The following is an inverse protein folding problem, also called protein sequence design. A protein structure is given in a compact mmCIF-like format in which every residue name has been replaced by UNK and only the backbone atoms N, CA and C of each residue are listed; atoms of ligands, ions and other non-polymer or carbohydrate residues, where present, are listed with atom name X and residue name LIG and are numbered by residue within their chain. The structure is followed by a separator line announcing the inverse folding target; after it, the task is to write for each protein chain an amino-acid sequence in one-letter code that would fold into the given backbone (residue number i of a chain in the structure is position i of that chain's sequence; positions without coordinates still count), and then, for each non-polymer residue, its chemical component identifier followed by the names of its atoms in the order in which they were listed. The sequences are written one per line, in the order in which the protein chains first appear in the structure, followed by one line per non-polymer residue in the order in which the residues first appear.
data_IF_112767582590
#
_entry.id   IF_112767582590
#
_cell.length_a   1.000
_cell.length_b   1.000
_cell.length_c   1.000
_cell.angle_alpha   90.00
_cell.angle_beta   90.00
_cell.angle_gamma   90.00
#
_symmetry.space_group_name_H-M   'P 1'
#
loop_
_entity.id
_entity.type
_entity.pdbx_description
1 polymer ?
#
# COMPACT_ATOMS: atom_id res chain seq x y z
N UNK A 1 -4.22 -2.92 -28.68
CA UNK A 1 -4.78 -2.65 -27.31
C UNK A 1 -3.11 -2.70 -26.92
N UNK A 2 -3.32 -2.14 -25.51
CA UNK A 2 -2.23 -1.72 -24.63
C UNK A 2 -1.71 -3.75 -24.05
N UNK A 3 -0.53 -3.55 -24.05
CA UNK A 3 0.36 -4.75 -23.86
C UNK A 3 0.65 -5.27 -22.31
N UNK A 4 0.23 -4.08 -21.72
CA UNK A 4 -0.45 -4.25 -19.65
C UNK A 4 -1.58 -3.81 -19.79
N UNK A 5 -2.30 -4.61 -19.01
CA UNK A 5 -3.23 -4.39 -17.87
C UNK A 5 -3.15 -4.62 -16.40
N UNK A 6 -4.51 -3.57 -15.79
CA UNK A 6 -4.07 -3.52 -14.51
C UNK A 6 -5.57 -4.21 -14.04
N UNK A 7 -5.30 -5.18 -13.16
CA UNK A 7 -6.43 -5.75 -12.60
C UNK A 7 -6.41 -5.20 -10.97
N UNK A 8 -7.24 -4.25 -10.15
CA UNK A 8 -7.45 -3.95 -9.09
C UNK A 8 -8.38 -5.21 -8.47
N UNK A 9 -7.99 -5.89 -7.35
CA UNK A 9 -8.52 -6.21 -6.43
C UNK A 9 -8.72 -5.96 -4.80
N UNK A 10 -9.81 -6.35 -4.21
CA UNK A 10 -9.82 -5.70 -3.10
C UNK A 10 -9.38 -6.91 -2.43
N UNK A 11 -9.17 -7.00 -0.45
CA UNK A 11 -9.16 -7.68 0.38
C UNK A 11 -10.04 -9.00 0.30
N UNK A 12 -11.00 -8.35 0.24
CA UNK A 12 -12.35 -9.30 0.64
C UNK A 12 -12.35 -10.32 -0.91
N UNK A 13 -11.66 -9.90 -2.02
CA UNK A 13 -12.25 -11.04 -2.71
C UNK A 13 -10.68 -11.68 -3.26
N UNK A 14 -9.62 -11.64 -2.17
CA UNK A 14 -8.49 -12.66 -1.91
C UNK A 14 -8.55 -14.43 -2.39
N UNK A 15 -9.71 -14.65 -2.17
CA UNK A 15 -10.47 -15.71 -2.18
C UNK A 15 -10.62 -16.08 -4.11
N UNK A 16 -11.07 -15.28 -4.69
CA UNK A 16 -11.26 -15.12 -6.06
C UNK A 16 -9.82 -15.42 -6.91
N UNK A 17 -9.09 -15.28 -6.18
CA UNK A 17 -7.36 -15.44 -7.30
C UNK A 17 -7.06 -16.55 -7.47
N UNK A 18 -7.09 -17.53 -7.33
CA UNK A 18 -7.11 -18.82 -8.23
C UNK A 18 -7.88 -18.78 -9.53
N UNK A 19 -8.94 -18.47 -9.40
CA UNK A 19 -9.87 -18.01 -10.38
C UNK A 19 -9.35 -17.05 -11.85
N UNK A 20 -8.85 -16.05 -10.88
CA UNK A 20 -8.54 -14.98 -11.71
C UNK A 20 -6.86 -15.09 -12.53
N UNK A 21 -6.00 -16.25 -11.60
CA UNK A 21 -5.21 -16.68 -12.45
C UNK A 21 -5.35 -17.95 -13.76
N UNK A 22 -6.47 -18.62 -13.37
CA UNK A 22 -6.76 -19.36 -14.47
C UNK A 22 -6.94 -19.10 -15.93
N UNK A 23 -8.05 -17.33 -15.87
CA UNK A 23 -8.56 -16.50 -16.51
C UNK A 23 -7.35 -15.74 -17.44
N UNK A 24 -6.25 -15.67 -16.59
CA UNK A 24 -5.40 -14.23 -17.10
C UNK A 24 -3.68 -15.33 -17.62
N UNK A 25 -3.91 -16.72 -17.48
CA UNK A 25 -2.91 -17.59 -17.68
C UNK A 25 -2.53 -17.79 -19.50
N UNK A 26 -3.83 -17.63 -20.16
CA UNK A 26 -3.16 -18.31 -21.41
C UNK A 26 -3.71 -16.57 -22.47
N UNK A 27 -3.97 -15.39 -21.92
CA UNK A 27 -4.07 -14.43 -22.17
C UNK A 27 -3.15 -13.12 -23.06
N UNK A 28 -2.52 -13.01 -24.35
CA UNK A 28 -1.83 -12.57 -24.76
C UNK A 28 -1.44 -10.94 -23.97
N UNK A 29 -1.32 -10.22 -23.40
CA UNK A 29 -1.46 -9.23 -22.39
C UNK A 29 -0.83 -9.53 -20.91
N UNK A 30 0.21 -8.99 -20.45
CA UNK A 30 0.86 -9.10 -19.06
C UNK A 30 -0.48 -8.03 -18.03
N UNK A 31 -0.45 -8.69 -16.75
CA UNK A 31 -1.03 -8.04 -16.19
C UNK A 31 -0.18 -7.79 -14.57
N UNK A 32 -0.81 -6.69 -14.01
CA UNK A 32 -0.48 -5.88 -12.59
C UNK A 32 -1.41 -6.56 -11.49
N UNK A 33 -1.18 -7.15 -11.15
CA UNK A 33 -2.56 -7.45 -10.36
C UNK A 33 -2.55 -7.35 -8.52
N UNK A 34 -3.01 -5.94 -8.57
CA UNK A 34 -2.57 -4.94 -7.55
C UNK A 34 -3.86 -4.89 -6.18
N UNK A 35 -3.61 -5.32 -5.37
CA UNK A 35 -4.72 -5.39 -3.91
C UNK A 35 -3.93 -3.87 -3.04
N UNK A 36 -4.95 -3.18 -2.92
CA UNK A 36 -4.73 -1.80 -1.88
C UNK A 36 -4.98 -2.32 -0.29
N UNK A 37 -4.16 -2.26 0.77
CA UNK A 37 -4.31 -2.33 2.42
C UNK A 37 -4.56 -3.52 2.70
N UNK A 38 -3.32 -4.88 2.03
CA UNK A 38 -3.23 -5.93 2.22
C UNK A 38 -3.10 -5.88 3.39
N UNK A 39 -3.88 -6.58 4.68
CA UNK A 39 -3.26 -7.16 5.60
C UNK A 39 -4.72 -8.14 6.80
N UNK A 40 -4.09 -9.34 6.74
CA UNK A 40 -5.15 -9.99 7.17
C UNK A 40 -5.00 -10.36 9.19
N UNK A 41 -6.46 -10.39 9.65
CA UNK A 41 -7.12 -10.47 10.77
C UNK A 41 -7.18 -12.15 11.10
N UNK A 42 -6.95 -11.67 12.61
CA UNK A 42 -6.77 -13.56 13.66
C UNK A 42 -7.72 -14.90 12.50
N UNK A 43 -8.82 -14.54 12.15
CA UNK A 43 -9.65 -15.42 12.02
C UNK A 43 -9.83 -15.29 9.98
N UNK A 44 -8.90 -14.13 10.00
CA UNK A 44 -9.06 -14.66 7.86
C UNK A 44 -8.58 -15.42 7.81
N UNK A 45 -9.16 -16.20 6.98
CA UNK A 45 -8.35 -17.96 6.42
C UNK A 45 -8.42 -17.39 4.84
N UNK A 46 -8.48 -16.09 4.61
CA UNK A 46 -8.20 -15.97 2.52
C UNK A 46 -6.51 -15.99 2.37
N UNK A 47 -6.01 -15.62 3.52
CA UNK A 47 -4.47 -15.94 3.13
C UNK A 47 -3.74 -17.02 2.38
N UNK A 48 -4.67 -18.43 2.91
CA UNK A 48 -4.07 -19.26 2.08
C UNK A 48 -4.28 -18.82 0.54
N UNK A 49 -5.47 -18.45 0.26
CA UNK A 49 -5.86 -18.43 -0.98
C UNK A 49 -4.43 -17.46 -2.03
N UNK A 50 -4.08 -16.76 -1.16
CA UNK A 50 -2.82 -15.78 -1.82
C UNK A 50 -1.17 -16.55 -1.38
N UNK A 51 -1.37 -17.52 -0.40
CA UNK A 51 -0.34 -18.06 -0.32
C UNK A 51 0.08 -18.95 -1.58
N UNK A 52 -1.26 -20.07 -1.54
CA UNK A 52 -1.37 -21.04 -3.02
C UNK A 52 -1.03 -20.40 -4.10
N UNK A 53 -1.44 -18.98 -4.88
CA UNK A 53 -0.89 -18.25 -6.13
C UNK A 53 0.89 -17.40 -5.85
N UNK A 54 0.56 -17.23 -4.82
CA UNK A 54 2.43 -17.20 -4.81
C UNK A 54 3.38 -18.28 -4.65
N UNK A 55 2.64 -19.50 -4.22
CA UNK A 55 4.10 -20.51 -4.12
C UNK A 55 4.39 -21.29 -5.60
N UNK A 56 3.85 -20.49 -6.64
CA UNK A 56 4.81 -20.97 -7.87
C UNK A 56 4.54 -23.04 -8.60
N UNK A 57 3.13 -23.03 -8.12
CA UNK A 57 2.55 -24.57 -8.57
C UNK A 57 1.81 -24.81 -10.19
N UNK A 58 1.50 -25.51 -10.16
CA UNK A 58 0.06 -25.50 -11.91
C UNK A 58 -0.71 -24.90 -11.28
N UNK A 59 -1.60 -23.97 -10.01
CA UNK A 59 -2.38 -23.46 -9.90
C UNK A 59 -1.88 -22.14 -9.10
N UNK A 60 -0.61 -21.99 -9.55
CA UNK A 60 0.22 -20.59 -8.72
C UNK A 60 0.20 -19.54 -10.08
N UNK A 61 0.27 -18.77 -9.79
CA UNK A 61 0.86 -17.14 -10.50
C UNK A 61 1.53 -17.34 -11.90
N UNK A 62 0.85 -17.19 -12.99
CA UNK A 62 1.44 -17.11 -14.21
C UNK A 62 2.52 -15.68 -14.50
N UNK A 63 3.26 -16.45 -15.56
CA UNK A 63 4.55 -15.61 -15.92
C UNK A 63 4.22 -14.14 -16.84
N UNK A 64 3.11 -13.96 -17.11
CA UNK A 64 2.38 -12.85 -17.66
C UNK A 64 1.49 -12.09 -16.56
N UNK A 65 2.11 -12.69 -15.34
CA UNK A 65 1.07 -11.87 -14.30
C UNK A 65 1.97 -11.26 -12.68
N UNK A 66 2.08 -10.00 -12.09
CA UNK A 66 2.87 -9.55 -11.10
C UNK A 66 1.71 -9.06 -9.79
N UNK A 67 2.07 -9.63 -8.75
CA UNK A 67 1.62 -9.17 -8.05
C UNK A 67 2.08 -7.94 -7.10
N UNK A 68 1.23 -6.79 -6.85
CA UNK A 68 1.36 -6.12 -6.03
C UNK A 68 0.33 -5.80 -4.92
N UNK A 69 1.34 -5.48 -4.00
CA UNK A 69 0.10 -4.78 -2.58
C UNK A 69 0.60 -3.94 -1.88
N UNK A 70 0.11 -3.32 -1.44
CA UNK A 70 -0.17 -1.59 -0.19
C UNK A 70 -0.31 -2.38 1.01
N UNK A 71 0.26 -2.30 2.11
CA UNK A 71 -0.08 -2.73 3.14
C UNK A 71 0.73 -1.50 4.37
N UNK A 72 -0.52 -1.40 5.41
CA UNK A 72 -0.04 0.15 5.83
C UNK A 72 0.44 -0.69 7.54
N UNK A 73 0.46 -2.28 7.47
CA UNK A 73 1.02 -3.19 8.76
C UNK A 73 2.45 -3.62 8.22
N UNK A 74 3.52 -3.18 9.78
CA UNK A 74 4.82 -3.84 9.55
C UNK A 74 4.75 -5.37 8.77
N UNK A 75 3.93 -6.23 9.00
CA UNK A 75 3.39 -7.83 8.84
C UNK A 75 2.09 -7.60 7.99
N UNK A 76 2.07 -8.51 7.27
CA UNK A 76 0.62 -9.07 6.76
C UNK A 76 -0.48 -9.46 7.26
N UNK A 77 0.69 -10.28 8.15
CA UNK A 77 -0.41 -10.96 9.77
C UNK A 77 0.05 -10.48 10.79
N UNK A 78 -0.93 -10.35 11.85
CA UNK A 78 -0.85 -10.40 13.25
C UNK A 78 0.09 -11.27 13.76
N UNK A 79 0.73 -10.95 15.12
CA UNK A 79 1.97 -11.14 15.73
C UNK A 79 1.09 -12.10 16.92
N UNK A 80 -0.01 -12.04 17.29
CA UNK A 80 -0.91 -12.95 18.60
C UNK A 80 -1.21 -14.00 17.39
N UNK A 81 -1.88 -14.28 16.20
CA UNK A 81 -1.88 -15.18 15.44
C UNK A 81 -0.63 -16.29 15.47
N UNK A 82 0.43 -15.82 15.44
CA UNK A 82 1.45 -16.39 15.13
C UNK A 82 2.04 -17.03 16.55
N UNK A 83 1.55 -16.16 17.62
CA UNK A 83 2.01 -16.67 18.92
C UNK A 83 0.81 -17.55 19.30
N UNK A 84 -0.76 -17.79 19.15
CA UNK A 84 -1.64 -18.32 19.82
C UNK A 84 -1.51 -20.13 18.70
N UNK A 85 -0.93 -20.55 17.35
CA UNK A 85 -0.89 -21.40 16.91
C UNK A 85 0.28 -22.25 17.21
N UNK A 86 1.56 -21.32 17.88
CA UNK A 86 2.57 -22.18 18.55
C UNK A 86 2.18 -21.99 19.98
N UNK A 87 1.22 -22.23 20.57
CA UNK A 87 0.51 -22.78 21.54
C UNK A 87 -0.22 -24.30 21.40
N UNK A 88 -0.64 -24.35 20.37
CA UNK A 88 -1.81 -25.28 19.78
C UNK A 88 -1.41 -26.35 19.30
N UNK A 89 -0.06 -26.02 18.27
CA UNK A 89 0.34 -26.88 17.50
C UNK A 89 1.21 -27.97 17.72
N UNK A 90 1.32 -28.90 17.02
CA UNK A 90 2.14 -30.46 17.98
C UNK A 90 3.64 -29.87 17.50
N UNK A 91 3.55 -29.66 16.55
CA UNK A 91 5.45 -29.01 16.20
C UNK A 91 5.31 -27.43 16.10
N UNK A 92 5.82 -26.38 17.16
CA UNK A 92 5.77 -25.11 17.14
C UNK A 92 6.28 -24.28 15.78
N UNK A 93 7.49 -24.96 15.87
CA UNK A 93 8.56 -24.68 14.51
C UNK A 93 7.77 -24.73 13.06
N UNK A 94 6.86 -25.35 12.76
CA UNK A 94 6.35 -26.00 11.91
C UNK A 94 5.43 -24.43 11.54
N UNK A 95 4.64 -24.20 12.33
CA UNK A 95 3.52 -23.30 12.01
C UNK A 95 3.89 -21.97 11.95
N UNK A 96 4.95 -21.91 12.65
CA UNK A 96 6.03 -20.34 12.44
C UNK A 96 6.47 -20.48 10.92
N UNK A 97 7.48 -21.02 10.72
CA UNK A 97 8.00 -21.42 9.02
C UNK A 97 6.81 -21.19 7.99
N UNK A 98 5.74 -21.91 8.34
CA UNK A 98 4.40 -21.81 7.15
C UNK A 98 3.88 -20.36 7.16
N UNK A 99 3.77 -19.26 7.77
CA UNK A 99 3.40 -18.23 7.88
C UNK A 99 4.48 -16.73 7.64
N UNK A 100 5.47 -17.10 7.93
CA UNK A 100 6.90 -16.02 7.28
C UNK A 100 7.13 -16.31 5.94
N UNK A 101 6.55 -18.07 5.61
CA UNK A 101 6.44 -18.18 4.07
C UNK A 101 5.92 -17.14 3.35
N UNK A 102 4.55 -16.67 3.34
CA UNK A 102 3.61 -15.51 2.83
C UNK A 102 4.65 -14.83 2.56
N UNK A 103 5.38 -13.90 3.89
CA UNK A 103 6.01 -13.05 3.35
C UNK A 103 6.85 -12.92 2.63
N UNK A 104 7.74 -13.89 2.33
CA UNK A 104 9.02 -14.20 1.77
C UNK A 104 8.65 -14.59 0.38
N UNK A 105 7.09 -14.82 0.19
CA UNK A 105 6.93 -14.72 -1.63
C UNK A 105 7.13 -13.42 -1.95
N UNK A 106 7.18 -12.26 -1.13
CA UNK A 106 7.00 -10.93 -1.98
C UNK A 106 8.49 -10.91 -2.37
N UNK A 107 9.17 -11.13 -3.38
CA UNK A 107 10.19 -10.36 -4.10
C UNK A 107 11.14 -9.25 -3.56
N UNK A 108 10.41 -8.67 -3.37
CA UNK A 108 10.34 -6.73 -2.85
C UNK A 108 9.64 -6.42 -2.57
N UNK A 109 10.27 -6.02 -1.04
CA UNK A 109 9.38 -5.00 0.02
C UNK A 109 10.10 -3.28 -0.25
N UNK A 110 9.37 -2.59 -0.34
CA UNK A 110 9.31 -1.06 -0.49
C UNK A 110 8.72 -0.54 1.27
N UNK A 111 9.76 -0.73 1.99
CA UNK A 111 9.28 0.72 3.46
C UNK A 111 9.16 1.67 2.95
N UNK A 112 8.49 2.54 3.47
CA UNK A 112 8.08 3.56 3.26
C UNK A 112 8.95 4.05 4.85
N UNK A 113 9.83 5.07 4.95
CA UNK A 113 10.61 5.76 5.77
C UNK A 113 9.07 6.94 6.39
N UNK A 114 9.81 7.04 7.88
CA UNK A 114 8.97 8.31 8.13
C UNK A 114 9.13 9.60 7.38
N UNK A 115 8.19 10.56 7.20
CA UNK A 115 8.23 11.55 6.68
C UNK A 115 9.12 12.58 7.42
N UNK A 116 10.22 13.05 7.64
CA UNK A 116 10.50 14.08 8.40
C UNK A 116 10.00 15.56 7.92
N UNK A 117 10.79 16.54 8.71
CA UNK A 117 10.21 18.02 8.96
C UNK A 117 10.51 18.35 7.57
N UNK A 118 11.56 18.32 6.93
CA UNK A 118 12.70 18.90 5.56
C UNK A 118 11.72 18.21 4.54
N UNK A 119 11.35 16.86 4.19
CA UNK A 119 10.61 16.77 3.59
C UNK A 119 9.34 16.68 3.33
N UNK A 120 8.39 16.74 4.25
CA UNK A 120 7.15 17.57 4.73
C UNK A 120 7.02 19.26 4.26
N UNK A 121 7.91 19.64 4.74
CA UNK A 121 8.30 21.33 4.04
C UNK A 121 8.30 21.46 2.59
N UNK A 122 9.38 20.42 1.67
CA UNK A 122 9.36 20.20 0.51
C UNK A 122 8.28 19.73 -0.30
N UNK A 123 7.71 19.16 0.16
CA UNK A 123 6.67 18.97 -0.44
C UNK A 123 5.21 20.13 -0.47
N UNK A 124 5.38 20.76 0.89
CA UNK A 124 4.67 21.93 0.51
C UNK A 124 5.04 22.74 -0.02
N UNK A 125 6.33 23.14 -0.19
CA UNK A 125 7.13 24.21 -0.96
C UNK A 125 6.55 23.81 -2.42
N UNK A 126 7.03 22.68 -2.82
CA UNK A 126 6.66 22.04 -4.31
C UNK A 126 5.30 22.01 -4.80
N UNK A 127 4.41 22.02 -3.71
CA UNK A 127 3.11 22.22 -4.01
C UNK A 127 2.18 23.85 -4.27
N UNK A 128 3.08 24.72 -3.57
CA UNK A 128 3.12 26.28 -3.41
C UNK A 128 3.23 26.69 -5.20
N UNK A 129 4.56 26.29 -5.13
CA UNK A 129 5.07 26.52 -6.37
C UNK A 129 4.51 25.79 -7.75
N UNK A 130 3.78 24.63 -8.01
CA UNK A 130 3.53 24.02 -8.84
C UNK A 130 1.88 24.83 -8.92
N UNK A 131 1.38 24.79 -8.23
CA UNK A 131 0.31 26.11 -7.54
C UNK A 131 -0.05 27.41 -8.22
N UNK A 132 1.67 27.55 -8.38
CA UNK A 132 1.19 29.42 -8.20
C UNK A 132 0.77 30.05 -6.93
N UNK A 133 0.66 29.37 -6.15
CA UNK A 133 0.14 30.16 -4.94
C UNK A 133 0.85 31.26 -4.39
N UNK A 134 0.42 32.74 -4.53
CA UNK A 134 1.42 33.52 -4.06
C UNK A 134 1.24 34.00 -2.85
N UNK A 135 2.20 32.90 -2.25
CA UNK A 135 2.40 33.48 -0.85
C UNK A 135 3.55 33.43 0.02
N UNK A 136 4.67 33.97 0.94
CA UNK A 136 6.11 33.73 0.93
C UNK A 136 6.46 33.08 1.99
N UNK A 137 7.57 32.12 1.76
CA UNK A 137 7.85 30.83 2.25
C UNK A 137 7.76 31.58 4.07
N UNK A 138 8.28 32.88 4.29
CA UNK A 138 7.80 33.01 6.12
C UNK A 138 6.53 33.12 6.48
N UNK A 139 5.18 33.05 5.33
CA UNK A 139 4.19 32.96 5.85
C UNK A 139 3.56 31.50 5.79
N UNK A 140 4.04 30.87 4.89
CA UNK A 140 2.86 29.31 4.88
C UNK A 140 3.86 28.45 5.69
N UNK A 141 5.21 28.32 5.84
CA UNK A 141 6.18 27.31 7.25
C UNK A 141 5.72 27.32 8.12
N UNK A 142 5.43 28.25 8.86
CA UNK A 142 4.86 27.90 10.18
C UNK A 142 3.47 27.73 10.41
N UNK A 143 2.91 28.39 9.24
CA UNK A 143 1.72 27.56 9.30
C UNK A 143 1.37 25.74 8.71
N UNK A 144 2.36 25.49 8.10
CA UNK A 144 2.27 24.62 7.72
C UNK A 144 2.70 23.17 8.97
N UNK A 145 3.72 23.88 9.73
CA UNK A 145 4.23 23.00 10.67
C UNK A 145 3.41 22.74 12.09
N UNK A 146 2.45 23.77 12.07
CA UNK A 146 1.46 24.13 13.18
C UNK A 146 0.20 22.78 12.47
N UNK A 147 -0.34 23.38 11.00
CA UNK A 147 -1.52 21.98 11.01
C UNK A 147 -0.57 21.00 11.14
N UNK A 148 0.83 20.27 10.59
CA UNK A 148 1.01 18.61 10.77
C UNK A 148 1.05 18.66 12.28
N UNK A 149 1.51 19.21 13.83
CA UNK A 149 1.29 18.87 14.61
C UNK A 149 0.03 18.90 15.57
N UNK A 150 -1.28 19.59 14.76
CA UNK A 150 -2.56 19.34 14.93
C UNK A 150 -2.94 18.30 14.53
N UNK A 151 -2.56 17.68 13.29
CA UNK A 151 -2.95 16.48 12.34
C UNK A 151 -2.38 15.64 13.13
N UNK A 152 -1.27 15.44 14.07
CA UNK A 152 -0.53 14.44 14.64
C UNK A 152 0.89 13.45 13.47
N UNK A 153 0.66 14.34 12.12
CA UNK A 153 1.07 13.10 11.03
C UNK A 153 1.66 14.40 10.22
N UNK A 154 3.15 13.71 9.57
CA UNK A 154 3.52 14.75 8.63
C UNK A 154 3.51 13.73 7.60
N UNK A 155 3.29 13.82 6.04
CA UNK A 155 3.00 13.12 5.08
C UNK A 155 2.39 13.93 3.68
N UNK A 156 2.92 13.12 2.81
CA UNK A 156 2.14 13.88 1.45
C UNK A 156 0.71 14.23 1.36
N UNK A 157 0.14 13.05 2.14
CA UNK A 157 -1.81 13.84 2.15
C UNK A 157 -1.73 15.02 3.05
N UNK A 158 -0.53 15.22 4.35
CA UNK A 158 -0.80 16.06 5.24
C UNK A 158 -0.71 17.21 4.73
N UNK A 159 0.38 17.42 3.17
CA UNK A 159 1.02 18.70 2.68
C UNK A 159 0.20 19.49 2.22
N UNK A 160 -0.86 17.65 1.25
CA UNK A 160 -1.85 18.12 0.27
C UNK A 160 -3.01 19.15 0.87
N UNK A 161 -3.49 18.64 2.18
CA UNK A 161 -4.75 19.02 2.88
C UNK A 161 -4.18 20.39 3.16
N UNK A 162 -2.61 20.99 3.82
CA UNK A 162 -2.79 22.10 4.07
C UNK A 162 -2.56 22.86 3.14
N UNK A 163 -2.31 22.80 1.96
CA UNK A 163 -2.29 23.41 0.60
C UNK A 163 -3.51 23.45 0.11
N UNK A 164 -4.27 23.04 -0.04
CA UNK A 164 -5.85 22.85 -0.59
C UNK A 164 -6.54 23.77 0.52
N UNK A 165 -5.89 24.22 2.21
CA UNK A 165 -6.67 24.94 2.95
C UNK A 165 -6.13 25.98 2.62
N UNK A 166 -4.84 26.08 2.30
CA UNK A 166 -4.23 27.37 2.01
C UNK A 166 -4.89 28.48 1.03
N UNK A 167 -4.82 27.21 -0.10
CA UNK A 167 -5.70 28.25 -1.27
C UNK A 167 -7.06 28.47 -1.21
N UNK A 168 -7.50 27.59 -0.35
CA UNK A 168 -9.11 27.70 0.20
C UNK A 168 -9.22 28.83 0.58
N UNK A 169 -7.80 29.23 1.60
CA UNK A 169 -8.48 30.50 2.11
C UNK A 169 -7.76 32.12 1.34
N UNK A 170 -6.89 32.01 0.38
CA UNK A 170 -6.75 33.04 -0.68
C UNK A 170 -7.42 33.24 -1.94
N UNK A 171 -9.09 31.97 -2.20
CA UNK A 171 -9.61 32.42 -3.54
C UNK A 171 -8.86 31.85 -4.63
N UNK A 172 -7.99 30.98 -4.25
CA UNK A 172 -7.06 30.76 -5.62
C UNK A 172 -7.53 28.90 -6.19
N UNK A 173 -8.24 28.69 -7.22
CA UNK A 173 -8.30 27.42 -8.11
C UNK A 173 -6.74 26.88 -8.21
N UNK A 174 -6.71 25.27 -7.19
CA UNK A 174 -5.72 24.45 -7.69
C UNK A 174 -6.15 23.83 -8.85
N UNK A 175 -4.83 23.70 -9.93
CA UNK A 175 -4.26 22.93 -11.03
C UNK A 175 -5.18 21.60 -10.95
N UNK A 176 -5.58 21.19 -11.69
CA UNK A 176 -6.31 19.61 -12.20
C UNK A 176 -5.02 18.64 -12.31
N UNK A 177 -4.71 18.21 -10.84
CA UNK A 177 -3.95 17.29 -10.83
C UNK A 177 -4.02 15.84 -11.90
N UNK A 178 -2.77 15.55 -12.76
CA UNK A 178 -2.93 14.60 -13.92
C UNK A 178 -3.64 13.36 -13.16
#
# INVERSE_FOLDING_TARGET
GPRLKLVEIHREDVESLPHLMSLVRNARHRFIVFCDDLSFDADDTSYKSLKAVLEGGIEGRPDNVIFYATSNRRHLLPRDMMDNERSTAINPGEAVEEKVSLSDRFGLWLGFHKCSQDEYLAMVAAYVAHHQIPVEEAVWRPQALEWATTRGARSGRTAWQYVQDLAGHLEIALKPTL
#
